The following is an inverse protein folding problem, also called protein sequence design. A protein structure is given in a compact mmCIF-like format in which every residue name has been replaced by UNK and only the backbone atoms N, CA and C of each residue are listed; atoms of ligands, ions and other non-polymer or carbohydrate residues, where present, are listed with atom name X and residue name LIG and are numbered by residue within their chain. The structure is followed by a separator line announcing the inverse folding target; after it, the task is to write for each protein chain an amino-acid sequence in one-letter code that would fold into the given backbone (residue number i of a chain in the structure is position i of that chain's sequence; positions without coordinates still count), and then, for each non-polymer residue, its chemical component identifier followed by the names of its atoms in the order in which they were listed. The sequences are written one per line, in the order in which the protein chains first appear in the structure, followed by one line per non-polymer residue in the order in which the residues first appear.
data_IF_334122790036
#
_entry.id   IF_334122790036
#
_cell.length_a   1.000
_cell.length_b   1.000
_cell.length_c   1.000
_cell.angle_alpha   90.00
_cell.angle_beta   90.00
_cell.angle_gamma   90.00
#
_symmetry.space_group_name_H-M   'P 1'
#
loop_
_entity.id
_entity.type
_entity.pdbx_description
1 polymer ?
#
# COMPACT_ATOMS: atom_id res chain seq x y z
N UNK A 1 18.75 -33.95 -45.41
CA UNK A 1 18.73 -33.07 -45.67
C UNK A 1 17.53 -32.42 -44.29
N UNK A 2 17.78 -31.66 -43.53
CA UNK A 2 17.09 -30.91 -42.37
C UNK A 2 15.98 -31.70 -41.77
N UNK A 3 16.60 -31.72 -40.50
CA UNK A 3 16.58 -31.70 -38.99
C UNK A 3 15.41 -30.21 -39.14
N UNK A 4 14.14 -30.41 -39.18
CA UNK A 4 13.32 -28.94 -38.55
C UNK A 4 13.50 -29.34 -37.26
N UNK A 5 14.28 -28.56 -36.71
CA UNK A 5 14.05 -28.12 -34.73
C UNK A 5 12.69 -27.36 -35.34
N UNK A 6 11.14 -27.52 -34.53
CA UNK A 6 10.67 -27.21 -34.12
C UNK A 6 11.20 -25.89 -32.86
N UNK A 7 11.68 -25.26 -32.98
CA UNK A 7 11.90 -24.11 -31.61
C UNK A 7 10.54 -24.09 -30.87
N UNK A 8 9.64 -24.69 -30.15
CA UNK A 8 8.69 -24.45 -29.52
C UNK A 8 8.70 -22.97 -28.55
N UNK A 9 8.11 -22.26 -29.47
CA UNK A 9 7.24 -20.92 -29.23
C UNK A 9 6.12 -21.08 -28.03
N UNK A 10 6.79 -20.82 -26.81
CA UNK A 10 5.74 -20.84 -25.94
C UNK A 10 4.49 -19.82 -26.41
N UNK A 11 3.26 -20.08 -26.27
CA UNK A 11 2.65 -19.62 -26.48
C UNK A 11 2.25 -18.66 -25.27
N UNK A 12 2.87 -17.42 -24.83
CA UNK A 12 2.52 -16.68 -23.20
C UNK A 12 1.45 -16.50 -23.74
N UNK A 13 -0.06 -16.30 -22.82
CA UNK A 13 -1.13 -16.11 -22.44
C UNK A 13 -0.98 -15.25 -21.26
N UNK A 14 -0.54 -13.88 -22.02
CA UNK A 14 -0.67 -13.22 -20.69
C UNK A 14 -2.50 -12.86 -20.21
N UNK A 15 -2.62 -13.58 -18.72
CA UNK A 15 -3.73 -13.53 -18.75
C UNK A 15 -4.30 -12.06 -18.33
N UNK A 16 -4.19 -10.55 -18.58
CA UNK A 16 -4.63 -9.74 -18.61
C UNK A 16 -5.10 -9.21 -17.09
N UNK A 17 -4.72 -9.99 -15.77
CA UNK A 17 -5.06 -10.08 -14.38
C UNK A 17 -4.35 -8.66 -13.50
N UNK A 18 -3.49 -8.50 -14.00
CA UNK A 18 -2.81 -7.24 -13.57
C UNK A 18 -3.31 -5.86 -13.94
N UNK A 19 -4.10 -5.72 -14.79
CA UNK A 19 -5.27 -4.74 -15.49
C UNK A 19 -6.16 -4.41 -14.57
N UNK A 20 -6.54 -5.78 -13.88
CA UNK A 20 -7.93 -5.56 -13.04
C UNK A 20 -7.21 -4.72 -11.30
N UNK A 21 -5.88 -5.44 -10.89
CA UNK A 21 -5.15 -5.22 -10.07
C UNK A 21 -4.98 -3.31 -10.63
N UNK A 22 -4.62 -2.73 -11.62
CA UNK A 22 -4.44 -1.43 -12.12
C UNK A 22 -5.47 -0.97 -11.64
N UNK A 23 -6.40 -0.87 -12.44
CA UNK A 23 -8.02 -0.35 -12.04
C UNK A 23 -8.28 -0.09 -10.87
N UNK A 24 -8.37 -1.39 -9.96
CA UNK A 24 -8.71 -0.89 -8.30
C UNK A 24 -7.71 -0.05 -7.71
N UNK A 25 -6.18 -0.59 -8.22
CA UNK A 25 -5.29 0.68 -7.23
C UNK A 25 -5.49 2.38 -7.61
N UNK A 26 -6.03 1.98 -9.34
CA UNK A 26 -6.53 3.41 -9.81
C UNK A 26 -7.79 4.05 -8.94
N UNK A 27 -8.77 3.21 -8.38
CA UNK A 27 -9.83 3.42 -8.12
C UNK A 27 -9.87 4.85 -6.51
N UNK A 28 -8.91 3.70 -6.14
CA UNK A 28 -8.53 4.38 -4.54
C UNK A 28 -7.93 5.65 -4.93
N UNK A 29 -6.97 5.72 -5.83
CA UNK A 29 -6.60 7.32 -5.75
C UNK A 29 -7.15 8.57 -5.57
N UNK A 30 -8.64 8.64 -6.10
CA UNK A 30 -9.76 9.72 -6.51
C UNK A 30 -9.91 9.52 -5.27
N UNK A 31 -10.50 8.29 -4.13
CA UNK A 31 -10.48 8.84 -2.99
C UNK A 31 -9.74 8.70 -1.39
N UNK A 32 -8.77 8.56 -1.88
CA UNK A 32 -7.29 9.32 -1.21
C UNK A 32 -7.22 10.98 -1.22
N UNK A 33 -7.05 11.05 -2.52
CA UNK A 33 -7.20 12.42 -2.68
C UNK A 33 -8.77 13.45 -1.38
N UNK A 34 -9.65 12.70 -1.92
CA UNK A 34 -10.69 13.20 -1.04
C UNK A 34 -10.86 13.14 0.32
N UNK A 35 -10.09 11.81 0.72
CA UNK A 35 -10.32 11.60 2.10
C UNK A 35 -8.89 13.03 3.11
N UNK A 36 -7.75 12.97 2.14
CA UNK A 36 -6.88 13.65 2.18
C UNK A 36 -6.94 15.27 2.34
N UNK A 37 -8.18 15.34 1.47
CA UNK A 37 -8.24 16.85 1.70
C UNK A 37 -9.67 16.82 2.68
N UNK A 38 -10.10 16.17 2.91
CA UNK A 38 -10.75 16.08 4.52
C UNK A 38 -10.03 16.13 5.54
N UNK A 39 -9.20 15.40 5.34
CA UNK A 39 -8.82 15.01 6.41
C UNK A 39 -7.55 16.73 7.22
N UNK A 40 -7.50 17.33 6.21
CA UNK A 40 -6.45 18.62 6.12
C UNK A 40 -7.43 19.64 6.80
N UNK A 41 -8.77 19.61 5.81
CA UNK A 41 -9.75 20.96 6.03
C UNK A 41 -10.86 20.32 7.12
N UNK A 42 -11.04 19.41 8.16
CA UNK A 42 -11.80 19.25 8.64
C UNK A 42 -11.64 20.31 9.74
N UNK A 43 -13.24 21.22 9.69
CA UNK A 43 -13.97 21.98 10.39
C UNK A 43 -14.45 21.06 12.27
N UNK A 44 -14.01 21.47 13.08
CA UNK A 44 -14.71 20.98 14.52
C UNK A 44 -16.17 21.26 14.24
N UNK A 45 -17.02 20.35 15.35
CA UNK A 45 -18.45 21.07 15.27
C UNK A 45 -18.04 22.27 16.51
N UNK A 46 -18.80 23.48 16.33
CA UNK A 46 -18.99 24.51 17.25
C UNK A 46 -18.87 23.41 19.05
N UNK A 47 -18.20 23.85 19.95
CA UNK A 47 -18.47 23.33 21.53
C UNK A 47 -19.77 22.93 22.14
N UNK A 48 -20.91 24.60 21.85
CA UNK A 48 -22.19 24.66 22.16
C UNK A 48 -23.08 23.82 21.66
N UNK A 49 -22.75 23.22 20.26
CA UNK A 49 -23.97 22.24 19.91
C UNK A 49 -23.67 20.94 20.50
N UNK A 50 -21.95 21.04 21.11
CA UNK A 50 -21.94 19.55 21.43
C UNK A 50 -22.58 19.49 22.26
N UNK A 51 -22.50 20.59 23.30
CA UNK A 51 -22.70 20.54 24.92
C UNK A 51 -24.40 20.53 24.92
N UNK A 52 -25.02 21.03 23.96
CA UNK A 52 -26.14 20.62 23.65
C UNK A 52 -27.21 19.52 23.55
N UNK A 53 -26.14 18.63 22.68
CA UNK A 53 -26.50 17.60 22.10
C UNK A 53 -26.14 16.41 23.44
N UNK A 54 -25.66 16.53 24.10
CA UNK A 54 -24.60 15.73 25.00
C UNK A 54 -25.76 15.45 26.24
N UNK A 55 -25.59 17.22 26.99
CA UNK A 55 -26.79 17.75 27.97
C UNK A 55 -28.46 16.73 27.78
N UNK A 56 -28.67 16.86 26.33
CA UNK A 56 -29.72 16.68 26.05
C UNK A 56 -30.24 15.09 26.12
N UNK A 57 -28.92 14.77 26.05
CA UNK A 57 -29.12 12.88 26.59
C UNK A 57 -29.06 12.05 27.72
N UNK A 58 -29.04 13.40 28.45
CA UNK A 58 -29.34 12.74 30.03
C UNK A 58 -29.54 13.48 30.41
N UNK A 59 -31.26 14.49 30.06
CA UNK A 59 -32.10 15.17 30.92
C UNK A 59 -33.06 13.96 30.97
N UNK A 60 -33.67 14.30 32.42
CA UNK A 60 -33.64 15.68 33.33
C UNK A 60 -32.58 14.96 34.30
N UNK A 61 -31.87 13.93 34.43
CA UNK A 61 -30.89 13.39 35.54
C UNK A 61 -29.42 14.34 35.53
N UNK A 62 -29.21 14.81 34.58
CA UNK A 62 -27.95 15.76 34.94
C UNK A 62 -28.36 17.24 35.91
N UNK A 63 -29.74 17.64 36.07
CA UNK A 63 -29.99 18.43 36.67
C UNK A 63 -30.12 18.55 38.71
N UNK A 64 -29.94 16.77 38.79
CA UNK A 64 -30.34 16.19 39.77
C UNK A 64 -29.32 15.63 40.67
N UNK A 65 -27.95 15.31 39.94
CA UNK A 65 -27.38 14.77 40.21
C UNK A 65 -25.56 15.28 39.83
N UNK A 66 -24.78 15.85 40.75
CA UNK A 66 -23.46 16.80 41.09
C UNK A 66 -22.34 16.13 39.99
N UNK A 67 -22.44 14.73 40.40
CA UNK A 67 -21.83 13.30 39.77
C UNK A 67 -21.61 13.21 38.67
N UNK A 68 -23.05 13.08 37.93
CA UNK A 68 -23.34 12.61 36.81
C UNK A 68 -23.28 13.99 36.21
N UNK A 69 -23.16 15.20 36.55
CA UNK A 69 -22.66 16.43 35.86
C UNK A 69 -21.28 17.17 35.44
N UNK A 70 -20.44 16.17 36.50
CA UNK A 70 -19.24 16.02 36.38
C UNK A 70 -18.74 15.06 35.37
N UNK A 71 -19.35 13.83 35.11
CA UNK A 71 -18.88 13.17 34.19
C UNK A 71 -19.46 13.37 32.59
N UNK A 72 -20.61 14.65 32.43
CA UNK A 72 -20.99 14.46 31.39
C UNK A 72 -20.27 15.91 30.77
N UNK A 73 -19.60 16.81 32.20
CA UNK A 73 -18.81 17.93 31.25
C UNK A 73 -17.36 17.21 30.97
N UNK A 74 -17.33 16.12 31.78
CA UNK A 74 -16.05 15.27 31.11
C UNK A 74 -16.23 14.61 29.36
N UNK A 75 -17.45 14.06 29.29
CA UNK A 75 -18.10 13.41 27.81
C UNK A 75 -17.89 14.77 26.85
N UNK A 76 -18.48 16.62 27.47
CA UNK A 76 -18.45 17.40 26.26
C UNK A 76 -16.94 17.87 26.29
N UNK A 77 -16.19 17.61 27.30
CA UNK A 77 -14.57 18.08 26.59
C UNK A 77 -14.22 17.28 25.62
N UNK A 78 -13.95 15.92 26.29
CA UNK A 78 -13.75 14.90 25.53
C UNK A 78 -14.03 15.16 23.86
N UNK A 79 -15.53 15.31 23.81
CA UNK A 79 -16.05 15.68 22.21
C UNK A 79 -16.00 16.42 21.94
N UNK A 80 -15.79 17.63 22.52
CA UNK A 80 -15.44 19.35 21.96
C UNK A 80 -13.80 18.97 21.23
N UNK A 81 -12.81 18.13 21.41
CA UNK A 81 -11.40 18.22 21.21
C UNK A 81 -11.39 17.90 20.24
N UNK A 82 -11.08 18.52 19.21
CA UNK A 82 -10.84 19.04 17.74
C UNK A 82 -10.09 17.53 16.90
N UNK A 83 -9.03 17.29 17.70
CA UNK A 83 -8.62 15.93 16.95
C UNK A 83 -9.34 14.55 17.59
N UNK A 84 -10.59 14.04 18.45
CA UNK A 84 -11.09 13.66 19.06
C UNK A 84 -12.20 14.16 17.40
N UNK A 85 -13.01 14.93 17.63
CA UNK A 85 -13.86 14.73 16.43
C UNK A 85 -13.40 14.49 15.44
N UNK A 86 -12.09 14.80 14.60
CA UNK A 86 -11.80 14.46 13.19
C UNK A 86 -11.48 13.18 12.90
N UNK A 87 -10.87 12.39 14.15
CA UNK A 87 -10.63 10.92 14.23
C UNK A 87 -11.94 10.15 14.65
N UNK A 88 -13.10 10.43 15.10
CA UNK A 88 -13.77 9.59 14.84
C UNK A 88 -14.84 10.09 13.80
N UNK A 89 -15.12 11.06 13.36
CA UNK A 89 -15.72 11.54 11.62
C UNK A 89 -15.01 10.64 10.41
N UNK A 90 -13.44 10.62 10.57
CA UNK A 90 -12.77 10.27 9.16
C UNK A 90 -11.95 8.98 9.58
N UNK A 91 -11.71 8.60 11.31
CA UNK A 91 -11.03 7.45 11.19
C UNK A 91 -10.91 6.36 10.93
N UNK A 92 -12.29 5.72 10.84
CA UNK A 92 -12.74 4.46 10.43
C UNK A 92 -12.47 4.62 8.46
N UNK A 93 -12.46 5.73 8.08
CA UNK A 93 -12.34 6.17 6.28
C UNK A 93 -10.74 6.01 6.06
N UNK A 94 -9.67 6.19 6.90
CA UNK A 94 -8.42 6.19 6.66
C UNK A 94 -7.83 5.01 6.96
N UNK A 95 -8.53 3.79 8.25
CA UNK A 95 -8.08 3.00 8.17
C UNK A 95 -8.38 1.99 7.35
N UNK A 96 -9.71 2.13 6.81
CA UNK A 96 -10.20 1.30 5.62
C UNK A 96 -9.69 1.38 4.02
N UNK A 97 -9.16 2.42 3.96
CA UNK A 97 -8.18 3.22 3.09
C UNK A 97 -7.18 3.00 3.02
N UNK A 98 -6.15 2.80 4.39
CA UNK A 98 -4.98 2.25 4.34
C UNK A 98 -4.82 0.30 4.17
N UNK A 99 -5.79 0.00 4.92
CA UNK A 99 -5.60 -1.49 4.34
C UNK A 99 -5.85 -1.82 2.69
N UNK A 100 -7.07 -1.09 2.44
CA UNK A 100 -7.39 -1.49 0.88
C UNK A 100 -5.91 -0.82 -0.41
N UNK A 101 -5.71 -0.34 0.07
CA UNK A 101 -4.38 0.48 -0.91
C UNK A 101 -3.26 -0.09 -0.29
N UNK A 102 -2.97 -0.77 0.77
CA UNK A 102 -1.63 -1.44 1.32
C UNK A 102 -2.05 -2.97 0.44
N UNK A 103 -3.04 -3.73 0.41
CA UNK A 103 -3.41 -4.74 -0.27
C UNK A 103 -3.25 -4.97 -1.12
N UNK A 104 -4.30 -3.81 -2.50
CA UNK A 104 -4.20 -3.92 -3.31
C UNK A 104 -2.54 -3.35 -4.21
N UNK A 105 -1.59 -2.36 -3.36
CA UNK A 105 -0.77 -1.57 -4.34
C UNK A 105 0.00 -3.88 -3.53
N UNK A 106 0.17 -3.97 -2.72
CA UNK A 106 1.38 -5.39 -2.68
C UNK A 106 1.11 -6.50 -3.96
N UNK A 107 -0.86 -6.55 -4.19
CA UNK A 107 -0.66 -7.45 -5.15
C UNK A 107 -0.38 -7.16 -6.69
N UNK A 108 -0.54 -5.72 -6.42
CA UNK A 108 -0.21 -4.72 -8.05
C UNK A 108 1.30 -5.23 -8.59
N UNK A 109 2.07 -5.07 -7.52
CA UNK A 109 3.58 -5.00 -7.48
C UNK A 109 4.38 -6.92 -7.54
N UNK A 110 3.42 -7.55 -6.91
CA UNK A 110 3.73 -9.36 -6.71
C UNK A 110 3.24 -9.49 -8.62
N UNK A 111 2.30 -9.21 -9.20
CA UNK A 111 1.62 -9.36 -10.41
C UNK A 111 2.60 -8.53 -11.59
N UNK A 112 3.29 -7.45 -11.31
CA UNK A 112 4.13 -6.77 -12.31
C UNK A 112 5.33 -7.54 -12.36
N UNK A 113 5.78 -7.86 -11.44
CA UNK A 113 7.63 -9.09 -11.31
C UNK A 113 7.58 -10.17 -11.77
N UNK A 114 6.00 -10.82 -11.14
CA UNK A 114 5.87 -12.25 -11.88
C UNK A 114 5.67 -11.84 -13.62
N UNK A 115 4.77 -11.05 -14.37
CA UNK A 115 4.28 -11.41 -15.38
C UNK A 115 5.69 -10.61 -16.09
N UNK A 116 6.98 -9.92 -15.93
CA UNK A 116 7.91 -9.65 -15.95
C UNK A 116 8.94 -10.76 -16.32
N UNK A 117 9.08 -11.25 -15.30
CA UNK A 117 10.17 -12.27 -15.08
C UNK A 117 9.39 -13.75 -15.92
N UNK A 118 8.30 -13.72 -15.91
CA UNK A 118 7.83 -15.00 -16.62
C UNK A 118 7.72 -14.57 -18.12
N UNK A 119 7.67 -13.72 -18.54
CA UNK A 119 7.66 -13.30 -20.04
C UNK A 119 8.99 -13.24 -20.68
N UNK A 120 9.73 -12.91 -19.85
CA UNK A 120 11.25 -12.48 -20.48
C UNK A 120 11.77 -13.95 -20.03
N UNK A 121 11.85 -14.50 -19.03
CA UNK A 121 12.46 -16.23 -18.89
C UNK A 121 11.64 -17.02 -20.01
N UNK A 122 10.64 -16.90 -20.36
CA UNK A 122 9.69 -17.77 -21.57
C UNK A 122 10.47 -17.11 -22.75
N UNK A 123 10.53 -15.97 -23.09
CA UNK A 123 11.48 -15.56 -24.20
C UNK A 123 12.82 -15.74 -25.05
N UNK A 124 12.86 -16.37 -23.43
CA UNK A 124 15.13 -17.02 -23.63
C UNK A 124 15.02 -18.42 -23.34
N UNK A 125 13.53 -18.73 -23.50
CA UNK A 125 13.45 -20.27 -23.51
C UNK A 125 13.79 -21.26 -22.29
N UNK A 126 14.23 -20.10 -21.08
CA UNK A 126 14.76 -21.28 -20.29
C UNK A 126 13.29 -20.73 -19.17
N UNK A 127 12.69 -21.87 -19.36
CA UNK A 127 11.37 -22.18 -18.53
C UNK A 127 11.47 -22.67 -17.20
N UNK A 128 12.72 -24.05 -17.83
CA UNK A 128 13.17 -24.58 -15.76
C UNK A 128 13.20 -23.12 -15.22
N UNK A 129 14.02 -22.48 -15.19
CA UNK A 129 14.50 -21.62 -13.97
C UNK A 129 13.22 -20.74 -13.79
N UNK A 130 11.76 -20.49 -13.94
CA UNK A 130 10.71 -20.26 -13.73
C UNK A 130 10.28 -20.77 -12.14
N UNK A 131 10.37 -22.38 -12.06
CA UNK A 131 10.52 -23.20 -10.46
C UNK A 131 10.98 -22.11 -9.33
N UNK A 132 12.38 -22.21 -9.81
CA UNK A 132 13.44 -21.27 -8.63
C UNK A 132 12.80 -19.96 -8.50
N UNK A 133 12.37 -18.96 -9.52
CA UNK A 133 12.40 -17.58 -9.52
C UNK A 133 10.65 -17.43 -8.72
N UNK A 134 9.73 -18.31 -8.90
CA UNK A 134 8.31 -18.54 -8.11
C UNK A 134 8.51 -19.09 -6.80
N UNK A 135 10.12 -19.71 -6.29
CA UNK A 135 9.77 -19.75 -4.95
C UNK A 135 10.98 -18.72 -4.38
N UNK A 136 11.30 -17.54 -4.61
CA UNK A 136 12.09 -16.49 -4.49
C UNK A 136 10.92 -15.44 -3.95
N UNK A 137 11.35 -14.84 -2.74
CA UNK A 137 10.89 -14.10 -1.90
C UNK A 137 10.30 -12.66 -2.73
N UNK A 138 9.24 -12.08 -2.00
CA UNK A 138 8.41 -11.30 -2.95
C UNK A 138 9.74 -9.93 -3.17
N UNK A 139 10.94 -9.85 -2.16
CA UNK A 139 11.40 -8.63 -2.07
C UNK A 139 13.05 -9.13 -3.40
N UNK A 140 13.34 -10.83 -3.06
CA UNK A 140 14.12 -11.31 -4.21
C UNK A 140 13.88 -11.35 -5.30
N UNK A 141 12.60 -11.58 -5.76
CA UNK A 141 11.59 -11.17 -7.34
C UNK A 141 12.52 -9.76 -7.64
N UNK A 142 12.06 -8.65 -7.05
CA UNK A 142 12.23 -7.64 -7.92
C UNK A 142 14.18 -7.16 -7.53
N UNK A 143 14.82 -7.33 -6.47
CA UNK A 143 15.89 -6.96 -6.47
C UNK A 143 17.41 -8.06 -7.10
N UNK A 144 16.88 -9.35 -7.51
CA UNK A 144 18.01 -10.32 -7.80
C UNK A 144 17.01 -10.82 -9.40
N UNK A 145 15.59 -11.07 -9.25
CA UNK A 145 15.47 -11.89 -10.59
C UNK A 145 15.88 -11.42 -12.16
N UNK A 146 15.92 -9.84 -12.30
CA UNK A 146 16.06 -9.61 -13.57
C UNK A 146 17.72 -9.61 -14.12
N UNK A 147 18.55 -9.74 -12.70
CA UNK A 147 19.57 -10.51 -13.43
C UNK A 147 20.12 -11.67 -13.55
N UNK A 148 19.15 -12.53 -14.21
CA UNK A 148 18.96 -13.61 -14.77
C UNK A 148 19.14 -13.26 -15.81
N UNK A 149 18.75 -12.24 -16.20
CA UNK A 149 18.89 -11.42 -18.18
C UNK A 149 19.81 -10.32 -18.57
N UNK A 150 19.89 -9.56 -17.12
CA UNK A 150 20.42 -8.14 -17.58
C UNK A 150 21.02 -7.74 -16.22
N UNK A 151 22.97 -8.51 -16.68
CA UNK A 151 23.96 -8.07 -15.75
C UNK A 151 23.90 -6.90 -14.79
N UNK A 152 23.94 -5.93 -15.76
CA UNK A 152 23.51 -3.97 -15.51
C UNK A 152 22.50 -4.12 -14.44
N UNK A 153 21.46 -4.71 -14.44
CA UNK A 153 20.45 -4.38 -13.19
C UNK A 153 20.62 -4.28 -12.22
N UNK A 154 20.26 -3.16 -11.02
CA UNK A 154 20.81 -2.78 -9.90
C UNK A 154 19.17 -2.30 -9.57
N UNK A 155 18.79 -3.15 -8.45
CA UNK A 155 17.75 -2.23 -7.49
C UNK A 155 18.11 -1.25 -6.57
N UNK A 156 17.36 0.01 -6.45
CA UNK A 156 18.51 0.60 -5.61
C UNK A 156 18.23 0.82 -4.21
N UNK A 157 18.96 -0.96 -3.30
CA UNK A 157 18.02 -1.14 -2.04
C UNK A 157 18.23 0.25 -0.83
N UNK A 158 19.54 0.90 -1.04
CA UNK A 158 19.22 1.98 -0.08
C UNK A 158 18.30 3.40 -0.22
N UNK A 159 17.21 2.95 -1.13
CA UNK A 159 16.60 3.77 -1.61
C UNK A 159 15.09 3.75 -0.87
N UNK A 160 14.21 5.06 -1.55
CA UNK A 160 12.84 4.99 -0.55
C UNK A 160 12.00 3.56 -1.45
N UNK A 161 12.73 3.29 -2.83
CA UNK A 161 11.74 2.56 -3.44
C UNK A 161 11.60 0.87 -2.29
N UNK A 162 13.05 0.13 -2.06
CA UNK A 162 13.25 -0.81 -1.34
C UNK A 162 12.87 -0.79 -0.63
N UNK A 163 12.76 0.75 0.49
CA UNK A 163 12.26 0.76 1.95
C UNK A 163 10.65 0.49 1.61
N UNK A 164 9.84 0.81 0.55
CA UNK A 164 8.44 1.17 0.77
C UNK A 164 7.92 -0.47 0.57
N UNK A 165 9.25 -1.09 -0.97
CA UNK A 165 8.58 -2.47 -1.16
C UNK A 165 8.56 -3.72 -0.16
N UNK A 166 9.82 -3.18 0.98
CA UNK A 166 10.16 -3.59 2.25
C UNK A 166 8.70 -3.76 2.97
N UNK A 167 8.65 -2.15 3.21
CA UNK A 167 7.53 -1.98 4.31
C UNK A 167 6.13 -2.74 3.50
N UNK A 168 5.86 -2.43 2.44
CA UNK A 168 4.41 -2.60 2.10
C UNK A 168 4.22 -4.49 2.17
N UNK A 169 5.35 -4.86 2.34
CA UNK A 169 5.49 -6.40 1.96
C UNK A 169 5.62 -6.94 3.54
N UNK A 170 6.29 -6.24 4.25
CA UNK A 170 5.70 -6.12 5.90
C UNK A 170 4.80 -6.54 6.41
N UNK A 171 4.00 -5.17 6.20
CA UNK A 171 2.31 -4.87 6.42
C UNK A 171 1.84 -5.66 6.33
N UNK A 172 1.38 -5.88 5.08
CA UNK A 172 0.68 -7.08 4.50
C UNK A 172 0.46 -8.16 4.89
N UNK A 173 1.82 -9.13 5.46
CA UNK A 173 1.46 -10.58 6.19
C UNK A 173 1.51 -9.43 7.65
N UNK A 174 1.61 -8.79 8.01
CA UNK A 174 1.04 -8.64 9.25
C UNK A 174 -0.57 -8.56 9.40
N UNK A 175 -1.19 -8.10 8.35
CA UNK A 175 -2.72 -7.92 8.19
C UNK A 175 -3.03 -9.34 7.84
N UNK A 176 -2.59 -9.65 7.09
CA UNK A 176 -3.14 -11.09 6.29
C UNK A 176 -2.78 -12.29 6.89
N UNK A 177 -1.74 -12.27 7.51
CA UNK A 177 -1.35 -13.31 8.88
C UNK A 177 -1.06 -13.25 10.20
N UNK A 178 -2.17 -12.52 10.60
CA UNK A 178 -2.44 -11.61 11.91
C UNK A 178 -1.99 -12.28 13.14
N UNK A 179 -0.96 -12.54 13.97
CA UNK A 179 -0.49 -13.04 14.85
C UNK A 179 -1.06 -12.58 16.03
N UNK A 180 -1.30 -12.79 16.93
CA UNK A 180 -1.81 -12.50 18.32
C UNK A 180 -0.95 -12.69 19.34
N UNK A 181 -0.31 -11.34 19.65
CA UNK A 181 0.46 -11.48 20.90
C UNK A 181 0.41 -12.11 22.17
N UNK A 182 1.06 -13.25 22.51
CA UNK A 182 0.63 -14.36 23.58
C UNK A 182 2.02 -14.13 24.28
N UNK A 183 1.69 -13.80 25.61
CA UNK A 183 2.47 -13.91 27.10
C UNK A 183 1.90 -14.67 28.22
N UNK A 184 2.58 -16.09 28.21
CA UNK A 184 2.39 -17.12 29.24
C UNK A 184 3.76 -16.91 30.65
N UNK A 185 3.41 -16.82 31.34
CA UNK A 185 3.83 -16.90 32.87
C UNK A 185 4.61 -15.44 32.73
N UNK A 186 4.59 -14.63 32.30
CA UNK A 186 5.08 -13.51 32.07
C UNK A 186 6.29 -13.64 30.86
N UNK A 187 6.18 -14.43 30.15
CA UNK A 187 7.91 -14.39 29.23
C UNK A 187 6.57 -13.84 27.87
N UNK A 188 7.06 -13.26 26.87
CA UNK A 188 6.12 -13.25 25.44
C UNK A 188 6.60 -14.24 24.68
N UNK A 189 5.24 -14.69 24.06
CA UNK A 189 5.77 -16.51 23.44
C UNK A 189 5.16 -15.80 21.53
N UNK A 190 5.04 -14.65 21.57
CA UNK A 190 4.53 -14.34 20.10
C UNK A 190 4.06 -12.70 20.31
N UNK A 191 4.61 -12.41 19.10
CA UNK A 191 4.49 -10.62 19.33
C UNK A 191 4.05 -10.31 17.99
N UNK A 192 2.44 -9.37 18.39
CA UNK A 192 1.61 -8.77 17.36
C UNK A 192 2.71 -7.57 16.26
N UNK A 193 2.74 -8.01 15.19
CA UNK A 193 3.85 -7.51 13.81
C UNK A 193 2.96 -5.88 13.87
N UNK A 194 1.62 -5.53 13.53
CA UNK A 194 1.01 -4.66 12.96
C UNK A 194 1.54 -3.26 13.66
N UNK A 195 2.51 -2.48 12.76
CA UNK A 195 2.77 -0.97 13.65
C UNK A 195 1.49 -0.23 13.96
N UNK A 196 1.78 0.15 14.56
CA UNK A 196 0.55 1.39 15.22
C UNK A 196 1.26 2.76 14.69
N UNK A 197 0.20 2.86 13.90
CA UNK A 197 0.71 4.49 13.26
C UNK A 197 -0.72 5.56 12.98
N UNK A 198 0.07 7.12 13.16
CA UNK A 198 -1.05 8.27 13.43
C UNK A 198 -1.14 8.17 12.20
N UNK A 199 -2.72 8.44 12.17
CA UNK A 199 -3.42 8.67 11.63
C UNK A 199 -2.82 10.19 9.98
N UNK A 200 -1.91 11.08 10.06
CA UNK A 200 -0.96 11.35 9.24
C UNK A 200 0.19 11.00 8.82
N UNK A 201 0.35 9.74 9.28
CA UNK A 201 1.34 8.51 8.73
C UNK A 201 0.99 7.72 8.13
N UNK A 202 -0.37 7.00 8.21
CA UNK A 202 -1.37 6.36 7.78
C UNK A 202 -1.57 7.03 6.35
N UNK A 203 -1.98 8.39 5.96
CA UNK A 203 -2.20 9.09 4.74
C UNK A 203 -0.80 9.79 3.90
N UNK A 204 -0.02 9.69 4.38
CA UNK A 204 1.42 9.46 3.65
C UNK A 204 1.60 8.19 3.03
N UNK A 205 1.61 7.31 3.89
CA UNK A 205 1.84 5.77 3.68
C UNK A 205 0.51 5.29 2.39
N UNK A 206 -0.66 6.10 2.51
CA UNK A 206 -1.68 5.88 1.24
C UNK A 206 -1.24 6.27 0.04
N UNK A 207 -0.50 7.19 -0.25
CA UNK A 207 0.17 8.13 -1.27
C UNK A 207 1.37 6.89 -1.57
N UNK A 208 2.28 6.90 -0.70
CA UNK A 208 3.40 5.49 -1.24
C UNK A 208 2.82 4.47 -1.77
N UNK A 209 1.88 3.65 -0.96
CA UNK A 209 1.52 2.53 -1.70
C UNK A 209 1.33 2.83 -3.15
N UNK A 210 -0.10 3.29 -3.16
CA UNK A 210 -0.95 3.71 -4.30
C UNK A 210 0.48 4.07 -5.71
N UNK A 211 1.23 4.72 -5.07
CA UNK A 211 2.25 5.44 -6.15
C UNK A 211 2.97 4.24 -6.47
N UNK A 212 3.85 2.85 -5.67
CA UNK A 212 4.86 2.36 -5.65
C UNK A 212 4.82 1.59 -7.23
N UNK A 213 3.76 0.78 -7.42
CA UNK A 213 3.24 0.08 -8.09
C UNK A 213 4.12 0.52 -9.72
N UNK A 214 3.53 2.07 -9.95
CA UNK A 214 4.07 2.52 -11.16
C UNK A 214 5.06 2.91 -11.05
N UNK A 215 5.84 3.40 -9.80
CA UNK A 215 7.42 3.74 -9.55
C UNK A 215 8.20 2.97 -10.29
N UNK A 216 8.04 1.38 -9.62
CA UNK A 216 8.27 0.11 -10.11
C UNK A 216 8.70 -0.56 -10.95
N UNK A 217 7.48 0.22 -12.34
CA UNK A 217 6.59 -0.38 -13.66
C UNK A 217 8.08 0.70 -14.19
N UNK A 218 8.33 2.10 -14.04
CA UNK A 218 9.01 2.75 -14.39
C UNK A 218 10.39 2.54 -14.13
N UNK A 219 11.00 2.20 -13.04
CA UNK A 219 12.29 1.72 -12.64
C UNK A 219 12.66 0.50 -13.84
N UNK A 220 12.12 -1.01 -14.05
CA UNK A 220 12.00 -1.64 -14.67
C UNK A 220 11.70 -0.80 -16.13
N UNK A 221 11.46 -0.25 -17.00
CA UNK A 221 11.40 0.51 -18.11
C UNK A 221 12.65 1.03 -18.49
N UNK A 222 12.90 1.96 -17.34
CA UNK A 222 13.92 2.86 -18.05
C UNK A 222 15.17 1.69 -17.58
N UNK A 223 15.39 0.96 -16.82
CA UNK A 223 16.85 -0.19 -16.96
C UNK A 223 16.79 -1.13 -18.11
N UNK A 224 15.51 -1.99 -17.96
CA UNK A 224 15.28 -2.83 -18.81
C UNK A 224 14.47 -2.95 -20.16
N UNK A 225 14.14 -1.32 -20.67
CA UNK A 225 13.41 -0.94 -21.45
C UNK A 225 11.87 -2.13 -22.09
N UNK A 226 11.65 -2.65 -20.80
CA UNK A 226 10.47 -4.03 -21.41
C UNK A 226 9.34 -3.05 -21.92
N UNK A 227 8.80 -3.25 -23.24
CA UNK A 227 7.96 -2.62 -23.72
C UNK A 227 6.44 -2.45 -22.73
N UNK A 228 5.95 -3.65 -22.26
CA UNK A 228 5.02 -3.69 -21.78
C UNK A 228 4.58 -2.36 -20.40
N UNK A 229 6.01 -2.92 -20.07
CA UNK A 229 6.04 -1.59 -18.91
C UNK A 229 5.36 -0.03 -19.37
N UNK A 230 5.63 0.42 -20.69
CA UNK A 230 5.77 1.64 -21.15
C UNK A 230 4.29 1.76 -21.36
N UNK A 231 3.88 0.89 -21.73
CA UNK A 231 2.00 0.75 -22.24
C UNK A 231 1.34 0.92 -20.94
N UNK A 232 1.88 0.07 -19.72
CA UNK A 232 1.26 0.49 -18.28
C UNK A 232 1.11 1.73 -17.84
N UNK A 233 2.39 2.39 -18.04
CA UNK A 233 2.85 3.64 -17.64
C UNK A 233 1.78 4.97 -18.64
N UNK A 234 1.29 4.51 -19.45
CA UNK A 234 0.54 5.43 -20.39
C UNK A 234 -0.72 5.53 -19.87
N UNK A 235 -1.09 4.60 -19.03
CA UNK A 235 -2.77 4.71 -18.62
C UNK A 235 -2.93 5.77 -17.76
N UNK A 236 -2.64 7.12 -17.68
CA UNK A 236 -2.82 8.12 -16.77
C UNK A 236 -2.28 7.66 -15.37
N UNK A 237 -0.79 7.46 -14.55
CA UNK A 237 -0.19 6.81 -13.64
C UNK A 237 -0.20 7.68 -12.42
N UNK A 238 -1.13 6.96 -11.25
CA UNK A 238 -0.65 7.77 -10.07
C UNK A 238 0.01 8.95 -9.60
N UNK A 239 -0.20 9.79 -9.56
CA UNK A 239 1.03 10.90 -9.01
C UNK A 239 2.33 10.44 -8.37
N UNK A 240 3.59 10.25 -9.00
CA UNK A 240 4.44 9.59 -8.22
C UNK A 240 5.13 10.12 -6.45
N UNK A 241 5.38 9.38 -5.74
CA UNK A 241 5.39 9.93 -4.19
C UNK A 241 6.78 10.47 -4.64
N UNK A 242 7.12 11.58 -4.02
CA UNK A 242 8.08 12.41 -3.86
C UNK A 242 9.59 12.00 -3.25
N UNK A 243 9.54 10.83 -2.46
CA UNK A 243 10.42 9.85 -1.53
C UNK A 243 10.93 8.99 -2.78
N UNK A 244 10.17 8.69 -3.84
CA UNK A 244 10.40 7.68 -4.75
C UNK A 244 11.60 8.07 -5.84
N UNK A 245 11.17 9.57 -6.32
CA UNK A 245 11.35 10.03 -7.48
C UNK A 245 13.43 9.87 -7.61
N UNK A 246 13.89 10.33 -5.98
CA UNK A 246 15.51 10.15 -6.24
C UNK A 246 15.91 9.06 -6.53
N UNK A 247 15.33 7.77 -6.27
CA UNK A 247 15.61 6.46 -6.60
C UNK A 247 15.39 6.09 -8.01
N UNK A 248 15.37 6.87 -9.14
CA UNK A 248 14.57 6.40 -10.42
C UNK A 248 15.71 6.92 -10.98
N UNK A 249 16.32 6.00 -11.95
CA UNK A 249 17.37 6.50 -13.04
C UNK A 249 16.80 8.18 -13.67
N UNK A 250 18.03 8.77 -13.83
CA UNK A 250 17.66 10.14 -14.90
C UNK A 250 16.57 9.73 -16.10
N UNK A 251 16.03 10.69 -16.88
CA UNK A 251 16.39 10.24 -18.56
C UNK A 251 16.83 10.33 -18.82
N UNK A 252 17.59 9.55 -19.20
CA UNK A 252 18.49 8.97 -20.18
C UNK A 252 18.36 9.52 -21.41
N UNK A 253 18.16 10.18 -22.35
CA UNK A 253 18.11 10.66 -23.83
C UNK A 253 18.56 9.29 -24.80
#
# INVERSE_FOLDING_TARGET
MSDVTHQYVPKIESSGDHWSLEFAVRARWAEYEKLRFSWENFAPEPVDLIRARVIASYLPQVEQDDSLREFVEGQIRMAAEPAFQRTSALGESVLSEYVASLLLSHSLCEAIINDVVATKLASLGSYEIFAFVERATFLEKWSSAPKLWADGYSFPKGGALYESLKFINEERNAYTHHKVALTLDGRRISERKVRRQSIPNMLDWIHRYLSLPYDLADLLWRTLKIPGMRYFLMGKPIRRCPMHAKDLPGEGG
#
